data_IF_127233014155
#
_entry.id   IF_127233014155
#
_cell.length_a   1.000
_cell.length_b   1.000
_cell.length_c   1.000
_cell.angle_alpha   90.00
_cell.angle_beta   90.00
_cell.angle_gamma   90.00
#
_symmetry.space_group_name_H-M   'P 1'
#
loop_
_entity.id
_entity.type
_entity.pdbx_description
1 polymer ?
#
# COMPACT_ATOMS: atom_id res chain seq x y z
N UNK A 1 31.61 51.06 -67.12
CA UNK A 1 31.13 49.69 -67.64
C UNK A 1 30.21 48.65 -66.01
N UNK A 2 29.58 49.09 -66.37
CA UNK A 2 28.79 47.84 -66.79
C UNK A 2 29.21 46.00 -66.36
N UNK A 3 28.38 45.51 -65.30
CA UNK A 3 27.03 44.64 -65.46
C UNK A 3 27.00 44.34 -64.07
N UNK A 4 25.28 44.03 -63.86
CA UNK A 4 24.84 43.30 -63.15
C UNK A 4 25.04 41.67 -63.74
N UNK A 5 24.88 40.90 -62.15
CA UNK A 5 23.72 39.73 -62.87
C UNK A 5 24.06 38.49 -61.24
N UNK A 6 22.50 38.52 -60.48
CA UNK A 6 22.02 37.59 -59.85
C UNK A 6 22.62 36.33 -58.83
N UNK A 7 22.66 35.65 -58.36
CA UNK A 7 21.78 34.71 -57.88
C UNK A 7 21.68 34.27 -56.47
N UNK A 8 20.66 34.05 -56.05
CA UNK A 8 20.52 33.23 -54.94
C UNK A 8 20.86 31.83 -53.64
N UNK A 9 20.21 32.44 -52.68
CA UNK A 9 19.66 31.53 -52.28
C UNK A 9 20.64 30.22 -51.19
N UNK A 10 20.60 30.88 -49.34
CA UNK A 10 20.07 29.42 -48.46
C UNK A 10 20.27 30.34 -47.39
N UNK A 11 18.87 30.30 -46.93
CA UNK A 11 18.60 30.51 -45.18
C UNK A 11 18.92 28.83 -44.76
N UNK A 12 19.21 28.93 -43.56
CA UNK A 12 19.50 27.61 -42.83
C UNK A 12 18.96 27.88 -41.44
N UNK A 13 17.41 27.63 -41.77
CA UNK A 13 16.62 27.39 -40.10
C UNK A 13 17.08 26.37 -39.77
N UNK A 14 17.88 25.97 -38.58
CA UNK A 14 17.38 24.80 -38.37
C UNK A 14 16.59 24.21 -37.45
N UNK A 15 16.05 22.71 -37.41
CA UNK A 15 14.67 22.85 -36.45
C UNK A 15 15.02 22.98 -35.00
N UNK A 16 13.63 23.63 -34.78
CA UNK A 16 13.13 23.61 -33.36
C UNK A 16 12.75 22.51 -32.60
N UNK A 17 13.33 21.92 -31.48
CA UNK A 17 12.58 20.65 -31.20
C UNK A 17 11.03 20.74 -30.55
N UNK A 18 9.96 19.89 -31.04
CA UNK A 18 9.19 19.89 -30.79
C UNK A 18 8.85 20.21 -29.02
N UNK A 19 7.87 20.91 -28.75
CA UNK A 19 7.17 20.83 -27.65
C UNK A 19 6.08 20.02 -27.16
N UNK A 20 6.83 18.79 -26.37
CA UNK A 20 5.37 18.05 -26.04
C UNK A 20 4.15 18.73 -25.88
N UNK A 21 3.37 18.31 -25.73
CA UNK A 21 1.69 18.78 -25.20
C UNK A 21 1.58 17.61 -24.27
N UNK A 22 2.29 17.90 -22.91
CA UNK A 22 1.62 17.10 -21.86
C UNK A 22 0.34 18.05 -21.04
N UNK A 23 -0.42 16.96 -21.12
CA UNK A 23 -1.64 17.43 -20.72
C UNK A 23 -1.32 17.82 -18.99
N UNK A 24 -1.54 18.81 -18.63
CA UNK A 24 -1.66 19.87 -17.53
C UNK A 24 -2.90 18.69 -16.35
N UNK A 25 -1.71 18.40 -14.95
CA UNK A 25 -2.23 17.58 -14.43
C UNK A 25 -2.15 16.15 -14.70
N UNK A 26 -1.51 16.09 -15.58
CA UNK A 26 -0.87 14.13 -15.88
C UNK A 26 -0.08 13.92 -14.79
N UNK A 27 -0.06 12.86 -13.75
CA UNK A 27 0.81 11.93 -12.37
C UNK A 27 1.99 11.61 -13.78
N UNK A 28 3.56 12.15 -13.71
CA UNK A 28 4.44 11.39 -14.29
C UNK A 28 4.44 10.08 -13.80
N UNK A 29 4.75 9.11 -14.87
CA UNK A 29 4.86 7.85 -14.46
C UNK A 29 6.19 7.79 -12.95
N UNK A 30 6.01 6.61 -12.35
CA UNK A 30 7.19 6.50 -11.30
C UNK A 30 8.21 6.26 -12.01
N UNK A 31 9.72 6.55 -10.96
CA UNK A 31 10.63 5.81 -11.87
C UNK A 31 11.04 4.49 -12.69
N UNK A 32 10.30 3.35 -12.22
CA UNK A 32 10.39 1.94 -12.49
C UNK A 32 9.04 1.79 -13.38
N UNK A 33 8.66 2.58 -13.86
CA UNK A 33 7.21 2.85 -15.31
C UNK A 33 8.06 3.14 -16.15
N UNK A 34 8.28 2.36 -16.76
CA UNK A 34 8.61 2.97 -18.65
C UNK A 34 7.24 2.88 -19.49
N UNK A 35 7.37 4.25 -20.22
CA UNK A 35 6.25 4.84 -20.98
C UNK A 35 6.09 3.81 -22.18
N UNK A 36 4.50 3.69 -23.17
CA UNK A 36 4.89 3.15 -24.50
C UNK A 36 3.86 1.31 -24.67
N UNK A 37 2.83 1.21 -25.39
CA UNK A 37 2.13 1.81 -26.13
C UNK A 37 0.90 1.58 -26.65
N UNK A 38 -0.24 1.45 -26.82
CA UNK A 38 -1.32 1.25 -27.97
C UNK A 38 -1.81 -0.05 -28.05
N UNK A 39 -3.06 -0.44 -27.37
CA UNK A 39 -4.25 -1.10 -28.26
C UNK A 39 -3.88 -2.17 -29.47
N UNK A 40 -4.33 -3.16 -29.55
CA UNK A 40 -4.83 -3.95 -30.90
C UNK A 40 -6.12 -5.26 -30.40
N UNK A 41 -6.99 -5.29 -30.78
CA UNK A 41 -8.26 -6.52 -30.36
C UNK A 41 -7.81 -7.33 -31.14
N UNK A 42 -8.41 -8.40 -30.79
CA UNK A 42 -9.13 -10.07 -31.60
C UNK A 42 -9.26 -11.05 -30.83
N UNK A 43 -10.53 -11.32 -31.13
CA UNK A 43 -11.26 -12.85 -30.82
C UNK A 43 -11.51 -13.24 -29.21
N UNK A 44 -12.65 -12.96 -29.25
CA UNK A 44 -13.55 -13.90 -28.43
C UNK A 44 -13.37 -15.31 -28.11
N UNK A 45 -13.13 -15.24 -26.81
CA UNK A 45 -13.30 -16.35 -26.12
C UNK A 45 -12.41 -16.58 -24.60
N UNK A 46 -11.70 -15.19 -24.57
CA UNK A 46 -10.45 -15.24 -23.46
C UNK A 46 -10.48 -13.85 -23.25
N UNK A 47 -10.13 -13.71 -22.10
CA UNK A 47 -10.11 -12.19 -21.70
C UNK A 47 -9.26 -11.45 -22.31
N UNK A 48 -9.44 -10.64 -23.18
CA UNK A 48 -8.71 -9.95 -24.26
C UNK A 48 -7.56 -9.18 -22.92
N UNK A 49 -5.87 -9.47 -23.65
CA UNK A 49 -4.81 -8.79 -23.05
C UNK A 49 -4.80 -7.30 -22.89
N UNK A 50 -5.04 -6.87 -21.52
CA UNK A 50 -4.84 -5.53 -20.98
C UNK A 50 -3.99 -5.50 -20.18
N UNK A 51 -3.56 -4.77 -19.56
CA UNK A 51 -2.90 -4.32 -18.13
C UNK A 51 -3.51 -4.19 -17.30
N UNK A 52 -4.66 -3.84 -17.17
CA UNK A 52 -5.82 -4.55 -16.12
C UNK A 52 -6.44 -5.55 -16.75
N UNK A 53 -6.59 -5.89 -17.05
CA UNK A 53 -7.18 -7.72 -17.09
C UNK A 53 -5.54 -8.77 -16.45
N UNK A 54 -4.17 -8.18 -16.61
CA UNK A 54 -3.14 -9.00 -16.41
C UNK A 54 -3.02 -8.53 -14.85
N UNK A 55 -3.78 -7.62 -14.63
CA UNK A 55 -3.44 -7.16 -12.96
C UNK A 55 -4.39 -7.83 -12.00
N UNK A 56 -5.23 -8.36 -12.95
CA UNK A 56 -6.78 -8.89 -12.46
C UNK A 56 -6.19 -10.01 -11.91
N UNK A 57 -6.22 -10.90 -13.08
CA UNK A 57 -5.66 -12.15 -12.96
C UNK A 57 -4.60 -12.75 -11.68
N UNK A 58 -3.61 -11.69 -12.40
CA UNK A 58 -2.01 -11.88 -11.01
C UNK A 58 -3.25 -11.76 -9.45
N UNK A 59 -3.92 -10.99 -9.24
CA UNK A 59 -4.91 -10.98 -8.41
C UNK A 59 -5.56 -12.15 -7.67
N UNK A 60 -6.46 -12.66 -8.86
CA UNK A 60 -7.01 -13.83 -8.85
C UNK A 60 -6.07 -15.26 -8.15
N UNK A 61 -4.46 -14.89 -8.98
CA UNK A 61 -3.33 -16.01 -8.62
C UNK A 61 -3.07 -16.12 -7.21
N UNK A 62 -3.27 -14.71 -6.59
CA UNK A 62 -2.76 -14.35 -5.32
C UNK A 62 -3.61 -15.29 -4.13
N UNK A 63 -5.35 -14.64 -4.68
CA UNK A 63 -6.22 -15.24 -3.75
C UNK A 63 -6.05 -16.47 -3.51
N UNK A 64 -5.96 -17.31 -4.57
CA UNK A 64 -6.40 -18.63 -5.29
C UNK A 64 -5.34 -19.46 -4.72
N UNK A 65 -3.90 -19.23 -5.35
CA UNK A 65 -2.77 -19.92 -4.90
C UNK A 65 -1.31 -19.13 -4.11
N UNK A 66 -1.49 -17.95 -3.72
CA UNK A 66 -0.78 -17.24 -3.08
C UNK A 66 0.13 -16.67 -3.58
N UNK A 67 1.02 -15.76 -2.91
CA UNK A 67 2.27 -14.47 -3.76
C UNK A 67 3.13 -15.12 -4.15
N UNK A 68 3.59 -16.75 -3.94
CA UNK A 68 4.80 -17.34 -4.65
C UNK A 68 4.04 -17.58 -6.23
N UNK A 69 2.78 -17.81 -6.09
CA UNK A 69 2.53 -18.50 -7.19
C UNK A 69 2.52 -17.85 -8.69
N UNK A 70 2.48 -16.34 -8.15
CA UNK A 70 2.57 -15.25 -9.39
C UNK A 70 3.98 -15.05 -9.77
N UNK A 71 3.90 -15.33 -11.19
CA UNK A 71 4.91 -15.36 -12.05
C UNK A 71 4.71 -15.50 -13.81
N UNK A 72 5.19 -14.32 -14.58
CA UNK A 72 4.74 -14.03 -15.73
C UNK A 72 4.11 -15.37 -16.58
N UNK A 73 4.94 -16.35 -15.90
CA UNK A 73 4.77 -17.67 -16.80
C UNK A 73 2.87 -18.29 -16.21
N UNK A 74 2.64 -17.76 -15.04
CA UNK A 74 1.58 -18.61 -14.27
C UNK A 74 0.01 -17.64 -14.46
N UNK A 75 0.92 -16.45 -14.74
CA UNK A 75 -0.45 -15.49 -15.24
C UNK A 75 -0.97 -15.67 -16.98
N UNK A 76 0.66 -15.24 -17.06
CA UNK A 76 0.11 -15.84 -18.77
C UNK A 76 -1.14 -17.32 -19.84
N UNK A 77 -0.74 -18.11 -18.32
CA UNK A 77 -1.72 -19.32 -18.34
C UNK A 77 -3.18 -18.89 -18.39
N UNK A 78 -3.48 -17.87 -17.33
CA UNK A 78 -4.62 -17.54 -17.47
C UNK A 78 -5.59 -17.06 -18.96
N UNK A 79 -4.81 -16.34 -19.90
CA UNK A 79 -5.30 -16.03 -20.92
C UNK A 79 -4.87 -17.33 -21.68
N UNK A 80 -4.17 -18.20 -21.72
CA UNK A 80 -3.99 -19.41 -22.66
C UNK A 80 -2.75 -18.61 -23.66
N UNK A 81 -1.73 -18.30 -23.29
CA UNK A 81 -0.90 -17.78 -23.90
C UNK A 81 0.70 -18.14 -23.08
N UNK A 82 1.61 -17.79 -24.12
CA UNK A 82 2.86 -17.68 -23.62
C UNK A 82 3.41 -16.16 -23.01
N UNK A 83 4.30 -16.32 -22.00
CA UNK A 83 4.67 -15.36 -21.43
C UNK A 83 5.16 -13.75 -22.21
N UNK A 84 5.72 -14.19 -23.71
CA UNK A 84 6.58 -13.29 -23.93
C UNK A 84 5.16 -12.86 -24.69
N UNK A 85 4.01 -12.58 -24.80
CA UNK A 85 2.68 -11.90 -24.74
C UNK A 85 2.36 -11.18 -23.94
N UNK A 86 2.89 -11.04 -22.65
CA UNK A 86 2.61 -10.21 -21.59
C UNK A 86 3.40 -9.02 -21.48
N UNK A 87 5.01 -9.26 -21.83
CA UNK A 87 5.71 -8.65 -22.24
C UNK A 87 5.21 -7.63 -22.89
N UNK A 88 4.63 -7.07 -23.60
CA UNK A 88 3.94 -6.18 -24.53
C UNK A 88 3.51 -4.81 -23.54
N UNK A 89 2.90 -5.51 -22.35
CA UNK A 89 2.15 -4.70 -21.72
C UNK A 89 2.84 -4.54 -19.92
N UNK A 90 3.73 -5.27 -19.77
CA UNK A 90 4.38 -5.58 -18.22
C UNK A 90 6.14 -5.71 -18.75
N UNK A 91 6.81 -4.82 -18.02
CA UNK A 91 8.31 -5.20 -18.69
C UNK A 91 8.34 -6.65 -18.01
N UNK A 92 8.02 -6.95 -16.27
CA UNK A 92 8.69 -8.02 -15.56
C UNK A 92 7.77 -8.64 -14.29
N UNK A 93 8.33 -9.30 -13.74
CA UNK A 93 7.46 -9.36 -12.32
C UNK A 93 7.39 -8.13 -11.35
N UNK A 94 8.46 -7.31 -11.45
CA UNK A 94 8.30 -6.55 -10.05
C UNK A 94 7.46 -5.32 -10.68
N UNK A 95 7.43 -4.84 -11.98
CA UNK A 95 6.02 -3.80 -12.65
C UNK A 95 5.16 -4.55 -12.38
N UNK A 96 4.77 -6.09 -12.66
CA UNK A 96 3.80 -6.29 -12.27
C UNK A 96 3.38 -6.20 -11.05
N UNK A 97 4.13 -6.73 -9.65
CA UNK A 97 3.80 -6.56 -9.10
C UNK A 97 3.64 -5.06 -8.08
N UNK A 98 4.31 -4.20 -8.63
CA UNK A 98 3.94 -2.69 -8.49
C UNK A 98 2.35 -1.93 -8.95
N UNK A 99 1.96 -2.84 -10.47
CA UNK A 99 0.57 -2.45 -10.31
C UNK A 99 -0.11 -2.93 -9.82
N UNK A 100 -0.45 -4.43 -9.28
CA UNK A 100 -0.81 -4.81 -8.88
C UNK A 100 -1.14 -4.38 -7.37
N UNK A 101 -0.26 -3.65 -6.61
CA UNK A 101 0.20 -3.28 -4.99
C UNK A 101 -0.83 -1.59 -5.34
N UNK A 102 -0.69 -1.25 -6.86
CA UNK A 102 -1.21 0.47 -7.05
C UNK A 102 -3.00 0.13 -7.15
N UNK A 103 -3.19 -1.15 -8.10
CA UNK A 103 -4.71 -1.76 -8.12
C UNK A 103 -5.47 -2.04 -7.22
N UNK A 104 -4.78 -2.45 -5.78
CA UNK A 104 -5.44 -3.06 -4.38
C UNK A 104 -5.38 -1.92 -4.00
N UNK A 105 -4.10 -0.71 -3.93
CA UNK A 105 -4.62 0.84 -2.97
C UNK A 105 -5.97 1.11 -3.99
N UNK A 106 -6.53 1.29 -5.01
CA UNK A 106 -7.27 1.51 -5.57
C UNK A 106 -9.02 0.94 -5.45
N UNK A 107 -8.43 0.05 -4.51
CA UNK A 107 -10.06 -0.73 -3.74
C UNK A 107 -10.59 0.34 -2.47
N UNK A 108 -9.64 0.82 -1.87
CA UNK A 108 -9.40 1.50 -1.11
C UNK A 108 -10.57 2.55 -1.47
N UNK A 109 -11.75 2.76 -0.76
CA UNK A 109 -12.74 3.88 -0.77
C UNK A 109 -12.47 4.63 0.36
N UNK A 110 -10.96 5.59 0.26
CA UNK A 110 -11.43 6.54 1.69
C UNK A 110 -12.15 7.76 1.01
N UNK A 111 -13.51 7.70 0.48
CA UNK A 111 -14.62 8.72 0.34
C UNK A 111 -14.85 9.18 1.72
N UNK A 112 -14.61 10.46 2.12
CA UNK A 112 -14.97 10.84 2.94
C UNK A 112 -13.73 11.29 3.77
N UNK A 113 -12.38 11.76 3.44
CA UNK A 113 -11.45 12.86 4.07
C UNK A 113 -12.24 13.80 4.08
N UNK A 114 -12.16 14.50 5.30
CA UNK A 114 -12.63 15.61 4.74
C UNK A 114 -11.33 16.90 5.82
N UNK A 115 -10.87 18.00 4.96
CA UNK A 115 -9.49 18.49 5.73
C UNK A 115 -9.92 19.39 6.56
N UNK A 116 -11.45 19.93 6.47
CA UNK A 116 -11.64 20.76 7.43
C UNK A 116 -12.50 19.95 9.28
N UNK A 117 -12.14 19.08 9.30
CA UNK A 117 -13.06 18.42 10.59
C UNK A 117 -12.29 18.96 11.46
N UNK A 118 -13.18 18.79 12.86
CA UNK A 118 -12.46 18.83 14.56
C UNK A 118 -11.43 18.18 14.55
N UNK A 119 -10.48 18.14 15.89
CA UNK A 119 -9.56 17.38 16.28
C UNK A 119 -9.73 16.14 15.94
N UNK A 120 -11.09 15.88 17.31
CA UNK A 120 -11.63 14.64 17.05
C UNK A 120 -11.51 13.57 15.76
N UNK A 121 -12.25 14.43 15.17
CA UNK A 121 -12.77 13.68 13.50
C UNK A 121 -11.81 13.73 12.78
N UNK A 122 -10.57 14.37 12.76
CA UNK A 122 -9.45 13.89 11.83
C UNK A 122 -8.52 12.94 12.45
N UNK A 123 -8.58 12.55 13.56
CA UNK A 123 -7.84 11.08 14.14
C UNK A 123 -8.65 10.14 13.78
N UNK A 124 -10.14 10.19 14.00
CA UNK A 124 -10.93 9.18 13.38
C UNK A 124 -11.20 9.20 11.61
N UNK A 125 -10.95 10.10 11.02
CA UNK A 125 -10.48 9.61 9.47
C UNK A 125 -9.42 8.93 9.42
N UNK A 126 -8.43 9.25 10.02
CA UNK A 126 -6.43 8.47 9.99
C UNK A 126 -6.96 7.00 10.15
N UNK A 127 -7.49 6.54 11.28
CA UNK A 127 -7.75 5.41 11.63
C UNK A 127 -8.60 4.84 11.03
N UNK A 128 -10.08 5.46 10.58
CA UNK A 128 -10.69 4.89 9.46
C UNK A 128 -9.92 4.28 8.56
N UNK A 129 -9.56 5.39 7.69
CA UNK A 129 -8.36 4.95 6.56
C UNK A 129 -7.65 4.10 6.93
N UNK A 130 -7.08 3.79 7.41
CA UNK A 130 -5.83 2.72 8.33
C UNK A 130 -6.40 1.41 8.50
N UNK A 131 -7.91 1.52 8.99
CA UNK A 131 -8.76 0.07 9.04
C UNK A 131 -8.84 -0.33 7.55
N UNK A 132 -8.96 0.49 6.47
CA UNK A 132 -10.02 0.30 5.32
C UNK A 132 -8.65 -0.61 5.09
N UNK A 133 -7.59 0.15 4.81
CA UNK A 133 -5.81 -0.29 4.22
C UNK A 133 -5.61 -2.02 4.99
N UNK A 134 -6.20 -1.57 5.95
CA UNK A 134 -5.59 -3.26 6.56
C UNK A 134 -6.67 -4.32 6.58
N UNK A 135 -7.85 -3.87 6.12
CA UNK A 135 -8.89 -4.94 5.97
C UNK A 135 -8.51 -5.21 4.09
N UNK A 136 -8.43 -4.47 3.43
CA UNK A 136 -8.00 -4.54 2.13
C UNK A 136 -6.48 -5.58 1.89
N UNK A 137 -5.50 -5.23 2.40
CA UNK A 137 -4.24 -5.86 2.35
C UNK A 137 -4.36 -7.26 3.29
N UNK A 138 -5.53 -7.80 3.96
CA UNK A 138 -5.62 -8.67 4.74
C UNK A 138 -6.71 -9.39 4.40
N UNK A 139 -7.64 -8.80 3.60
CA UNK A 139 -8.71 -10.01 2.60
C UNK A 139 -8.30 -10.89 1.78
N UNK A 140 -6.95 -10.54 0.85
CA UNK A 140 -6.40 -10.83 -0.16
C UNK A 140 -4.94 -12.20 0.79
N UNK A 141 -4.99 -13.26 -0.03
CA UNK A 141 -3.98 -14.50 0.56
C UNK A 141 -2.92 -13.47 0.62
N UNK A 142 -1.89 -13.37 0.95
CA UNK A 142 -0.71 -13.42 1.28
C UNK A 142 0.10 -12.24 0.47
N UNK A 143 -0.79 -11.14 0.29
CA UNK A 143 -0.92 -9.89 -0.33
C UNK A 143 -0.07 -9.42 0.38
N UNK A 144 -0.31 -9.44 1.52
CA UNK A 144 0.76 -8.25 2.20
C UNK A 144 1.89 -8.33 2.13
N UNK A 145 2.70 -9.62 1.24
CA UNK A 145 3.94 -9.86 0.82
C UNK A 145 4.19 -8.91 -0.53
N UNK A 146 3.39 -8.67 -0.86
CA UNK A 146 3.63 -7.56 -2.33
C UNK A 146 4.19 -6.46 -1.74
N UNK A 147 3.40 -6.12 -0.66
CA UNK A 147 3.62 -4.53 0.14
C UNK A 147 5.75 -4.44 0.70
N UNK A 148 5.90 -5.70 0.90
CA UNK A 148 7.31 -5.85 1.14
C UNK A 148 8.11 -5.21 0.72
N UNK A 149 9.00 -3.94 0.43
CA UNK A 149 10.10 -3.23 0.13
C UNK A 149 9.87 -2.46 -1.17
N UNK A 150 8.40 -2.31 -1.25
CA UNK A 150 7.27 -1.99 -2.80
C UNK A 150 6.67 0.00 -1.97
N UNK A 151 6.65 0.64 -2.54
CA UNK A 151 6.23 2.22 -1.99
C UNK A 151 5.32 2.07 -3.26
N UNK A 152 4.08 1.87 -3.32
CA UNK A 152 2.89 2.02 -4.21
C UNK A 152 2.81 3.22 -4.57
N UNK A 153 3.90 4.19 -5.72
CA UNK A 153 3.72 5.68 -5.90
C UNK A 153 3.31 5.27 -7.46
N UNK A 154 2.16 3.90 -7.88
CA UNK A 154 1.23 4.45 -9.04
C UNK A 154 0.32 5.79 -8.58
N UNK A 155 -0.82 5.72 -9.60
CA UNK A 155 -1.64 7.22 -9.47
C UNK A 155 -2.84 6.58 -8.44
N UNK A 156 -3.10 5.31 -7.67
CA UNK A 156 -3.83 5.33 -6.96
C UNK A 156 -3.43 5.40 -5.49
N UNK A 157 -1.97 5.02 -5.11
CA UNK A 157 -1.55 5.14 -4.02
C UNK A 157 -0.58 6.96 -3.63
N UNK A 158 -0.69 7.59 -4.80
CA UNK A 158 -0.27 8.50 -5.18
C UNK A 158 -1.73 9.61 -4.52
N UNK A 159 -2.61 9.40 -4.79
CA UNK A 159 -4.01 9.95 -4.77
C UNK A 159 -3.98 9.41 -3.11
N UNK A 160 -3.85 8.47 -2.38
CA UNK A 160 -3.92 8.41 -1.43
C UNK A 160 -2.94 9.05 -0.13
N UNK A 161 -1.73 9.43 -0.89
CA UNK A 161 -0.75 9.71 -0.29
C UNK A 161 -1.02 11.64 -0.06
N UNK A 162 -1.69 12.34 -1.19
CA UNK A 162 -2.13 13.62 -1.38
C UNK A 162 -3.22 14.31 -0.40
N UNK A 163 -3.96 12.92 -0.33
CA UNK A 163 -5.25 13.38 0.53
C UNK A 163 -5.38 13.21 2.07
N UNK A 164 -4.03 12.31 2.74
CA UNK A 164 -3.47 11.72 3.66
C UNK A 164 -3.02 13.04 4.39
N UNK A 165 -2.12 14.40 3.39
CA UNK A 165 -1.05 15.21 3.31
C UNK A 165 -1.87 15.93 3.49
N UNK A 166 -3.00 15.70 2.84
CA UNK A 166 -3.99 17.52 2.66
C UNK A 166 -4.15 17.56 4.28
N UNK A 167 -5.30 16.40 4.69
CA UNK A 167 -5.36 16.18 5.74
C UNK A 167 -4.62 16.99 7.15
N UNK A 168 -3.59 15.97 7.04
CA UNK A 168 -2.45 16.09 8.16
C UNK A 168 -2.18 17.32 7.82
N UNK A 169 -1.60 18.23 6.78
CA UNK A 169 -1.11 19.69 7.12
C UNK A 169 -2.47 20.64 7.24
N UNK A 170 -3.55 20.23 7.24
CA UNK A 170 -4.86 20.88 7.61
C UNK A 170 -4.81 21.26 9.24
N UNK A 171 -4.49 20.26 10.05
CA UNK A 171 -4.44 20.00 11.61
C UNK A 171 -3.00 20.83 11.44
N UNK A 172 -2.04 21.63 10.69
CA UNK A 172 -1.17 22.53 11.48
C UNK A 172 0.06 21.04 11.95
N UNK A 173 0.33 19.62 11.74
CA UNK A 173 1.15 19.05 11.52
C UNK A 173 2.62 19.51 11.36
N UNK A 174 3.67 19.32 11.45
CA UNK A 174 5.05 19.71 10.53
C UNK A 174 5.09 19.12 9.58
N UNK A 175 5.71 20.01 8.32
CA UNK A 175 5.85 19.06 6.80
C UNK A 175 6.81 17.59 7.16
N UNK A 176 7.70 17.23 8.20
CA UNK A 176 8.85 16.20 8.37
C UNK A 176 7.88 15.16 9.01
N UNK A 177 6.86 15.91 9.97
CA UNK A 177 6.22 14.48 10.24
C UNK A 177 4.98 14.14 9.32
N UNK A 178 4.38 14.85 8.60
CA UNK A 178 3.03 14.45 7.71
C UNK A 178 3.74 13.89 7.05
N UNK A 179 5.08 14.18 6.31
CA UNK A 179 5.91 13.39 4.89
C UNK A 179 6.12 11.80 5.90
N UNK A 180 6.95 11.67 7.16
CA UNK A 180 7.22 10.42 7.65
C UNK A 180 5.96 9.78 7.92
N UNK A 181 5.06 10.04 8.19
CA UNK A 181 3.54 9.33 8.64
C UNK A 181 3.07 8.15 7.92
N UNK A 182 3.38 8.85 6.36
CA UNK A 182 3.12 7.96 5.06
C UNK A 182 4.11 6.57 5.31
N UNK A 183 5.70 7.15 5.89
CA UNK A 183 6.05 5.70 5.71
C UNK A 183 5.76 4.69 6.95
N UNK A 184 5.80 5.20 8.01
CA UNK A 184 5.32 4.63 9.91
C UNK A 184 3.84 4.04 9.65
N UNK A 185 2.80 4.82 8.84
CA UNK A 185 1.60 3.80 8.53
C UNK A 185 1.94 2.39 7.87
N UNK A 186 2.39 2.89 6.73
CA UNK A 186 2.48 1.39 5.75
C UNK A 186 3.54 0.73 6.42
N UNK A 187 4.14 0.84 6.97
CA UNK A 187 5.10 -0.12 8.15
C UNK A 187 4.39 -0.70 9.42
N UNK A 188 3.57 0.01 9.84
CA UNK A 188 2.56 -0.64 10.54
C UNK A 188 1.53 -1.60 9.96
N UNK A 189 0.80 -1.05 8.95
CA UNK A 189 0.25 -1.92 8.06
C UNK A 189 0.55 -2.81 7.33
N UNK A 190 1.52 -2.80 6.67
CA UNK A 190 2.09 -4.22 6.50
C UNK A 190 2.46 -5.59 7.25
N UNK A 191 3.59 -4.67 8.56
CA UNK A 191 3.60 -6.15 9.51
C UNK A 191 3.47 -6.48 10.22
N UNK A 192 1.73 -5.67 11.05
CA UNK A 192 0.43 -6.50 11.18
C UNK A 192 -0.19 -7.44 9.92
N UNK A 193 -0.19 -7.03 8.86
CA UNK A 193 -1.13 -8.04 8.22
C UNK A 193 0.30 -9.55 7.57
N UNK A 194 1.32 -9.16 7.44
CA UNK A 194 2.15 -9.63 7.14
C UNK A 194 2.17 -10.87 8.81
N UNK A 195 2.21 -10.33 9.50
CA UNK A 195 2.28 -11.13 10.83
C UNK A 195 1.24 -12.11 10.68
N UNK A 196 0.15 -11.82 10.40
CA UNK A 196 -1.38 -12.59 10.21
C UNK A 196 -0.97 -13.35 8.86
N UNK A 197 -0.74 -13.13 8.11
CA UNK A 197 -0.01 -14.34 6.87
C UNK A 197 0.90 -15.07 7.00
N UNK A 198 1.81 -14.79 7.70
CA UNK A 198 2.46 -16.03 8.48
C UNK A 198 2.32 -17.31 8.67
N UNK A 199 1.64 -16.08 10.02
CA UNK A 199 0.61 -17.39 11.16
C UNK A 199 -0.16 -18.23 10.15
N UNK A 200 -1.00 -17.78 9.10
CA UNK A 200 -2.20 -18.42 8.55
C UNK A 200 -1.15 -19.59 7.85
N UNK A 201 -0.07 -19.32 7.28
CA UNK A 201 0.85 -20.21 5.74
C UNK A 201 1.39 -21.16 7.13
N UNK A 202 1.61 -20.74 8.32
CA UNK A 202 2.37 -21.72 9.54
C UNK A 202 1.22 -22.76 9.84
N UNK A 203 0.33 -21.96 10.04
CA UNK A 203 -0.52 -22.82 11.04
C UNK A 203 -2.23 -23.05 9.99
N UNK A 204 -1.87 -23.94 8.76
CA UNK A 204 -3.22 -23.81 7.78
C UNK A 204 -4.30 -24.28 8.22
N UNK A 205 -4.31 -25.46 9.11
CA UNK A 205 -5.58 -25.92 9.63
C UNK A 205 -5.95 -25.39 11.07
N UNK A 206 -4.97 -24.53 11.28
CA UNK A 206 -5.63 -23.70 12.72
C UNK A 206 -7.17 -23.45 12.75
N UNK A 207 -7.93 -23.09 13.90
CA UNK A 207 -9.10 -22.78 14.51
C UNK A 207 -9.04 -21.35 14.72
N UNK A 208 -9.58 -20.31 15.14
CA UNK A 208 -9.23 -19.74 16.64
C UNK A 208 -9.48 -20.06 17.72
N UNK A 209 -9.94 -20.78 17.93
CA UNK A 209 -9.98 -22.11 19.34
C UNK A 209 -8.61 -22.18 19.71
N UNK A 210 -7.79 -23.17 18.52
CA UNK A 210 -6.71 -23.36 18.72
C UNK A 210 -5.83 -22.70 18.77
N UNK A 211 -5.50 -21.41 18.17
CA UNK A 211 -4.87 -20.10 18.39
C UNK A 211 -4.95 -19.40 19.73
N UNK A 212 -6.05 -19.53 20.28
CA UNK A 212 -6.49 -19.23 21.66
C UNK A 212 -5.53 -20.30 22.80
N UNK A 213 -5.69 -21.96 22.02
CA UNK A 213 -5.00 -22.44 22.92
C UNK A 213 -3.63 -22.51 22.80
N UNK A 214 -2.96 -22.31 22.05
CA UNK A 214 -1.90 -22.05 21.54
C UNK A 214 -1.17 -20.93 22.20
N UNK A 215 -1.95 -19.95 22.16
CA UNK A 215 -1.48 -18.55 22.79
C UNK A 215 -1.41 -18.72 24.95
N UNK A 216 -2.45 -19.64 24.74
CA UNK A 216 -1.88 -19.52 26.30
C UNK A 216 -1.23 -20.64 27.00
N UNK A 217 -0.91 -21.49 26.43
CA UNK A 217 -0.02 -22.88 26.67
C UNK A 217 1.57 -21.64 26.33
N UNK A 218 1.89 -20.59 25.59
CA UNK A 218 2.84 -20.00 25.83
C UNK A 218 2.91 -18.95 26.60
N UNK A 219 1.51 -18.42 27.33
CA UNK A 219 1.59 -17.61 28.39
C UNK A 219 2.03 -18.55 29.08
N UNK A 220 1.32 -19.86 29.74
CA UNK A 220 1.96 -20.62 31.08
C UNK A 220 3.13 -20.57 31.00
N UNK A 221 3.72 -21.26 29.27
CA UNK A 221 5.26 -21.11 29.68
C UNK A 221 6.18 -20.21 29.78
N UNK A 222 5.53 -18.58 29.68
CA UNK A 222 6.27 -17.69 29.93
C UNK A 222 5.82 -17.12 31.83
N UNK A 223 4.88 -17.43 32.40
CA UNK A 223 4.84 -17.65 33.70
C UNK A 223 5.40 -18.61 34.39
N UNK A 224 5.87 -19.53 34.02
CA UNK A 224 6.62 -20.70 34.64
C UNK A 224 8.26 -20.52 35.00
N UNK A 225 8.38 -19.11 34.19
CA UNK A 225 10.28 -18.79 34.16
C UNK A 225 10.37 -18.61 35.63
N UNK A 226 11.95 -18.79 35.70
CA UNK A 226 12.56 -18.50 36.99
C UNK A 226 12.50 -16.68 37.48
N UNK A 227 10.88 -16.49 37.92
CA UNK A 227 11.04 -14.77 38.08
C UNK A 227 12.27 -14.32 38.35
N UNK A 228 13.40 -14.74 39.14
CA UNK A 228 14.29 -14.00 39.64
C UNK A 228 15.72 -13.55 38.86
N UNK A 229 15.68 -14.49 36.94
CA UNK A 229 15.85 -13.62 35.51
C UNK A 229 14.84 -13.24 34.92
N UNK A 230 13.42 -13.54 35.29
CA UNK A 230 12.88 -12.95 34.00
C UNK A 230 11.49 -12.21 34.89
N UNK A 231 11.78 -11.14 35.49
CA UNK A 231 10.51 -10.67 36.46
C UNK A 231 9.37 -10.00 35.72
N UNK A 232 9.28 -9.45 34.48
CA UNK A 232 8.84 -8.48 34.13
C UNK A 232 7.83 -9.55 32.97
N UNK A 233 8.28 -10.21 31.99
CA UNK A 233 7.78 -11.77 31.55
C UNK A 233 6.95 -12.18 31.86
N UNK A 234 7.47 -12.88 33.55
CA UNK A 234 6.16 -13.75 34.34
C UNK A 234 5.53 -13.00 34.82
N UNK A 235 5.62 -11.70 35.44
CA UNK A 235 4.85 -10.75 35.49
C UNK A 235 3.70 -10.65 34.21
N UNK A 236 4.13 -10.19 32.77
CA UNK A 236 3.23 -9.98 31.97
C UNK A 236 2.70 -10.70 30.77
N UNK A 237 3.18 -11.83 31.61
CA UNK A 237 2.74 -12.95 30.18
C UNK A 237 1.58 -13.23 29.85
N UNK A 238 0.41 -12.90 30.74
CA UNK A 238 -0.89 -13.22 30.14
C UNK A 238 -1.33 -11.81 29.71
N UNK A 239 -0.88 -10.61 29.40
CA UNK A 239 -1.07 -9.57 28.99
C UNK A 239 0.04 -9.56 27.65
N UNK A 240 0.89 -10.72 27.70
CA UNK A 240 1.89 -10.90 26.06
C UNK A 240 1.06 -11.76 25.05
N UNK A 241 0.80 -12.87 26.05
CA UNK A 241 0.32 -14.08 24.89
C UNK A 241 -1.11 -14.74 25.66
N UNK A 242 -1.70 -13.97 27.05
CA UNK A 242 -2.95 -14.78 27.11
C UNK A 242 -3.94 -14.79 26.11
N UNK A 243 -5.24 -14.81 26.23
CA UNK A 243 -6.55 -14.65 25.87
C UNK A 243 -6.87 -13.39 26.17
N UNK A 244 -7.44 -11.82 25.60
CA UNK A 244 -7.50 -10.80 26.28
C UNK A 244 -9.06 -10.44 26.68
N UNK A 245 -8.86 -9.89 27.68
CA UNK A 245 -10.39 -9.79 28.24
C UNK A 245 -10.98 -8.73 27.49
N UNK A 246 -12.66 -9.34 27.57
CA UNK A 246 -13.15 -8.69 26.46
C UNK A 246 -13.27 -7.18 26.33
N UNK A 247 -12.81 -6.08 27.54
CA UNK A 247 -13.17 -5.15 27.54
C UNK A 247 -11.67 -4.82 27.54
N UNK A 248 -10.61 -5.57 27.39
CA UNK A 248 -9.05 -5.01 26.99
C UNK A 248 -8.57 -4.13 25.80
N UNK A 249 -8.00 -2.86 26.15
CA UNK A 249 -7.58 -2.79 24.46
C UNK A 249 -6.70 -3.75 24.05
N UNK A 250 -5.91 -4.67 24.29
CA UNK A 250 -5.62 -6.06 23.79
C UNK A 250 -6.46 -7.20 23.35
N UNK A 251 -7.75 -6.75 23.21
CA UNK A 251 -8.76 -7.28 22.31
C UNK A 251 -8.34 -7.44 21.15
N UNK A 252 -8.30 -6.17 20.66
CA UNK A 252 -7.64 -5.41 19.10
C UNK A 252 -6.74 -5.04 19.11
N UNK A 253 -5.49 -5.37 18.90
CA UNK A 253 -4.27 -5.15 19.18
C UNK A 253 -3.59 -4.14 18.35
N UNK A 254 -4.48 -3.99 16.54
CA UNK A 254 -4.23 -3.38 15.61
C UNK A 254 -4.83 -1.93 16.11
N UNK A 255 -6.00 -1.63 16.71
CA UNK A 255 -6.48 -0.72 17.26
C UNK A 255 -5.85 0.09 18.49
N UNK A 256 -5.46 -0.66 19.14
CA UNK A 256 -4.34 -0.02 20.29
C UNK A 256 -3.03 0.18 19.81
N UNK A 257 -2.54 -0.28 18.56
CA UNK A 257 -0.87 0.32 18.27
C UNK A 257 -1.58 1.61 17.14
N UNK A 258 -2.85 1.27 16.60
CA UNK A 258 -3.32 2.87 16.01
C UNK A 258 -3.11 3.85 16.59
N UNK A 259 -3.94 3.44 18.45
CA UNK A 259 -4.49 4.67 19.20
C UNK A 259 -3.24 5.34 19.96
N UNK A 260 -2.12 4.22 20.10
CA UNK A 260 -0.86 4.39 20.68
C UNK A 260 -0.16 5.64 19.34
N UNK A 261 0.12 5.24 17.83
CA UNK A 261 0.50 6.23 17.40
C UNK A 261 0.02 7.00 16.96
N UNK A 262 -1.48 7.38 16.99
CA UNK A 262 -2.34 8.94 16.80
C UNK A 262 -1.90 9.27 18.25
N UNK A 263 -1.89 9.04 19.11
CA UNK A 263 -1.62 9.72 20.40
C UNK A 263 -0.41 10.36 20.37
N UNK A 264 0.96 9.57 19.76
CA UNK A 264 2.12 9.82 19.47
C UNK A 264 1.99 11.09 17.99
N UNK A 265 1.81 11.25 17.37
CA UNK A 265 1.29 12.22 16.81
C UNK A 265 0.73 13.29 16.93
N UNK A 266 0.02 13.01 17.86
CA UNK A 266 -1.16 14.29 18.27
C UNK A 266 0.07 15.32 19.33
N UNK A 267 0.55 14.62 19.80
CA UNK A 267 2.21 15.60 20.99
C UNK A 267 3.07 16.40 19.62
N UNK A 268 2.77 16.56 18.21
CA UNK A 268 3.06 17.51 17.37
C UNK A 268 2.36 18.50 16.82
N UNK A 269 0.97 18.29 17.56
CA UNK A 269 -0.14 19.45 17.17
C UNK A 269 0.15 20.76 18.07
N UNK A 270 0.58 21.95 17.05
CA UNK A 270 0.47 23.16 17.40
C UNK A 270 -0.14 23.34 18.99
N UNK A 271 0.48 24.28 19.89
CA UNK A 271 -0.27 24.43 21.79
C UNK A 271 -1.47 24.60 21.24
N UNK A 272 -2.27 25.13 20.37
CA UNK A 272 -3.49 26.08 20.16
C UNK A 272 -4.43 25.23 20.38
N UNK A 273 -4.68 23.90 19.70
CA UNK A 273 -6.02 22.61 19.61
C UNK A 273 -5.62 21.68 21.20
N UNK A 274 -4.69 21.81 22.19
CA UNK A 274 -4.78 21.46 23.44
C UNK A 274 -5.44 21.66 24.46
N UNK A 275 -6.11 22.92 23.80
CA UNK A 275 -6.92 23.77 25.33
C UNK A 275 -8.63 23.74 25.34
N UNK A 276 -9.14 22.99 24.08
CA UNK A 276 -10.77 23.37 23.89
C UNK A 276 -11.09 22.28 24.71
N UNK A 277 -10.42 21.56 25.03
CA UNK A 277 -10.91 19.63 25.50
C UNK A 277 -10.48 19.59 27.21
N UNK A 278 -9.86 20.34 27.71
CA UNK A 278 -9.71 20.61 29.30
C UNK A 278 -10.52 21.21 29.98
#
# INVERSE_FOLDING_TARGET
MATESESSSRSQDGPEPSSGSGTPGAVPPPPWAREQGGRRAGRADRPTLSREAIVDAALRIVDEEGFDAVSMRRVAQEFGTGAASLYAYVANKDELLDLLADHVMGEARLSGIEPEADVDDWIEQVKAAMREYYRIISSHRDLAKVFLGRIPFGPNGLRTVEDMLRLLRAHGLPDYIAAYMGDLFSQYLVGTAIEASMWRERYPEATDESVVAAMAEVSDYLAALPKERFPNTVELARLMTGPPEPDSPLADRFELGLDILMRGITTFLPARQRDENA
#
